data_IF_489979345724
#
_entry.id   IF_489979345724
#
_cell.length_a   1.000
_cell.length_b   1.000
_cell.length_c   1.000
_cell.angle_alpha   90.00
_cell.angle_beta   90.00
_cell.angle_gamma   90.00
#
_symmetry.space_group_name_H-M   'P 1'
#
loop_
_entity.id
_entity.type
_entity.pdbx_description
1 polymer ?
#
# COMPACT_ATOMS: atom_id res chain seq x y z
N UNK A 1 8.81 12.84 -3.67
CA UNK A 1 10.07 11.98 -3.51
C UNK A 1 9.85 10.74 -4.02
N UNK A 2 10.25 9.80 -4.76
CA UNK A 2 10.39 8.63 -4.97
C UNK A 2 11.60 8.03 -4.45
N UNK A 3 11.12 6.89 -3.58
CA UNK A 3 11.85 5.76 -3.39
C UNK A 3 12.08 4.71 -4.37
N UNK A 4 13.08 4.75 -5.02
CA UNK A 4 13.75 3.97 -6.45
C UNK A 4 14.80 3.22 -5.62
N UNK A 5 14.89 1.99 -5.24
CA UNK A 5 15.83 0.93 -4.69
C UNK A 5 16.24 -0.11 -5.98
N UNK A 6 17.49 -0.04 -6.59
CA UNK A 6 17.70 -0.42 -7.80
C UNK A 6 18.46 -2.27 -7.64
N UNK A 7 19.46 -2.33 -6.69
CA UNK A 7 20.33 -3.55 -6.50
C UNK A 7 20.32 -4.00 -4.94
N UNK A 8 20.45 -4.97 -4.65
CA UNK A 8 21.06 -5.58 -3.51
C UNK A 8 19.82 -6.28 -2.87
N UNK A 9 19.63 -6.47 -1.67
CA UNK A 9 18.91 -7.15 -0.61
C UNK A 9 18.26 -6.03 0.16
N UNK A 10 16.82 -5.12 -0.37
CA UNK A 10 16.16 -4.95 0.01
C UNK A 10 14.99 -5.22 0.72
N UNK A 11 15.17 -4.84 2.08
CA UNK A 11 14.30 -4.63 3.30
C UNK A 11 13.92 -3.46 3.62
N UNK A 12 12.68 -3.30 3.84
CA UNK A 12 12.21 -1.39 4.60
C UNK A 12 10.51 -2.34 5.26
N UNK A 13 11.69 -1.52 6.64
CA UNK A 13 10.46 -1.70 7.79
C UNK A 13 9.92 -0.41 8.45
N UNK A 14 9.29 0.14 8.83
CA UNK A 14 8.82 1.51 9.32
C UNK A 14 8.46 2.56 8.97
N UNK A 15 8.24 2.36 8.04
CA UNK A 15 8.69 3.50 6.56
C UNK A 15 6.76 4.27 6.98
N UNK A 16 7.51 5.64 6.70
CA UNK A 16 5.87 6.26 6.88
C UNK A 16 6.05 7.36 5.15
N UNK A 17 5.69 7.34 4.45
CA UNK A 17 5.55 7.46 3.06
C UNK A 17 4.45 8.05 2.47
N UNK A 18 4.46 9.44 3.19
CA UNK A 18 3.45 10.38 2.72
C UNK A 18 3.31 11.47 2.35
N UNK A 19 1.93 11.94 1.12
CA UNK A 19 2.19 13.14 0.68
C UNK A 19 3.29 13.27 -0.25
N UNK A 20 3.65 12.05 -0.86
CA UNK A 20 4.65 12.72 -2.14
C UNK A 20 4.25 12.80 -3.32
N UNK A 21 4.74 13.65 -4.09
CA UNK A 21 4.04 13.88 -5.24
C UNK A 21 5.49 13.10 -6.54
N UNK A 22 4.82 12.21 -7.33
CA UNK A 22 5.46 11.60 -8.06
C UNK A 22 5.42 11.94 -9.40
N UNK A 23 5.85 12.27 -10.60
CA UNK A 23 5.36 12.77 -12.19
C UNK A 23 5.64 11.55 -12.90
N UNK A 24 6.39 10.84 -12.58
CA UNK A 24 6.71 9.35 -13.93
C UNK A 24 6.37 7.62 -13.74
N UNK A 25 6.75 7.81 -12.34
CA UNK A 25 6.56 6.21 -11.82
C UNK A 25 6.34 5.74 -10.63
N UNK A 26 6.26 5.43 -8.91
CA UNK A 26 5.64 5.11 -8.68
C UNK A 26 5.61 6.20 -7.07
N UNK A 27 5.30 6.36 -5.90
CA UNK A 27 5.29 6.95 -5.06
C UNK A 27 6.43 5.99 -4.36
N UNK A 28 6.44 4.81 -4.21
CA UNK A 28 7.17 3.81 -3.70
C UNK A 28 7.58 2.46 -5.00
N UNK A 29 8.98 2.37 -5.11
CA UNK A 29 9.55 1.50 -6.28
C UNK A 29 10.86 0.59 -5.66
N UNK A 30 10.73 -0.63 -5.84
CA UNK A 30 11.76 -1.90 -5.54
C UNK A 30 12.00 -2.43 -6.95
N UNK A 31 13.12 -2.04 -7.68
CA UNK A 31 13.73 -3.11 -8.74
C UNK A 31 14.72 -3.51 -8.48
N UNK A 32 15.20 -4.46 -9.58
CA UNK A 32 16.60 -5.40 -9.19
C UNK A 32 17.35 -5.92 -8.88
N UNK A 33 16.54 -6.32 -7.45
CA UNK A 33 17.67 -7.31 -6.25
C UNK A 33 17.78 -8.17 -6.87
N UNK A 34 18.63 -8.75 -5.94
CA UNK A 34 19.50 -10.26 -5.94
C UNK A 34 18.25 -11.37 -5.59
N UNK A 35 18.05 -11.00 -3.96
CA UNK A 35 16.63 -11.67 -3.51
C UNK A 35 15.74 -10.96 -3.13
N UNK A 36 14.87 -12.07 -2.46
CA UNK A 36 13.69 -11.70 -2.05
C UNK A 36 13.28 -10.64 -1.13
N UNK A 37 12.06 -9.82 -1.45
CA UNK A 37 11.76 -8.22 -0.84
C UNK A 37 10.75 -8.38 0.09
N UNK A 38 11.21 -7.62 1.30
CA UNK A 38 10.11 -7.51 1.82
C UNK A 38 9.85 -5.96 2.39
N UNK A 39 8.67 -5.07 2.39
CA UNK A 39 8.29 -4.21 2.92
C UNK A 39 7.32 -4.58 4.09
N UNK A 40 7.63 -4.17 5.50
CA UNK A 40 6.89 -4.48 6.89
C UNK A 40 6.74 -3.29 7.56
N UNK A 41 5.07 -3.36 8.28
CA UNK A 41 4.84 -2.44 9.34
C UNK A 41 4.81 -0.71 8.87
N UNK A 42 4.36 -0.61 7.32
CA UNK A 42 4.77 0.88 6.95
C UNK A 42 3.34 1.42 6.09
N UNK A 43 3.48 2.71 6.58
CA UNK A 43 2.08 3.42 6.10
C UNK A 43 2.47 4.07 4.59
N UNK A 44 1.82 3.81 3.48
CA UNK A 44 1.64 4.56 2.23
C UNK A 44 0.58 5.40 2.18
N UNK A 45 0.33 6.58 2.46
CA UNK A 45 -0.61 7.76 2.68
C UNK A 45 -0.86 9.01 1.67
N UNK A 46 -1.94 9.39 1.57
CA UNK A 46 -2.12 11.13 0.87
C UNK A 46 -0.71 10.94 0.52
N UNK A 47 -0.33 9.86 -0.90
CA UNK A 47 0.41 9.90 -2.42
C UNK A 47 -0.22 10.56 -3.30
N UNK A 48 0.35 11.38 -4.54
CA UNK A 48 -0.19 11.75 -5.55
C UNK A 48 0.89 11.53 -6.56
N UNK A 49 0.57 10.07 -7.42
CA UNK A 49 1.80 9.73 -8.10
C UNK A 49 1.00 9.46 -9.87
N UNK A 50 1.54 10.07 -10.54
CA UNK A 50 1.12 9.97 -12.44
C UNK A 50 0.73 8.14 -12.68
N UNK A 51 1.07 7.43 -12.49
CA UNK A 51 0.53 6.00 -12.97
C UNK A 51 0.95 5.11 -11.58
N UNK A 52 1.19 4.95 -11.35
CA UNK A 52 1.45 4.34 -9.59
C UNK A 52 2.14 4.26 -8.53
N UNK A 53 1.32 3.72 -7.04
CA UNK A 53 1.78 3.86 -5.93
C UNK A 53 2.83 2.85 -5.87
N UNK A 54 2.81 1.87 -5.89
CA UNK A 54 3.61 0.74 -5.64
C UNK A 54 4.01 -0.02 -7.05
N UNK A 55 5.60 -0.15 -6.91
CA UNK A 55 6.20 -0.84 -8.32
C UNK A 55 7.17 -2.01 -7.74
N UNK A 56 7.12 -3.54 -7.74
CA UNK A 56 7.90 -4.37 -7.90
C UNK A 56 8.14 -4.76 -9.34
N UNK A 57 9.34 -5.02 -9.18
CA UNK A 57 10.21 -6.15 -10.20
C UNK A 57 10.93 -7.25 -10.24
N UNK A 58 11.24 -8.52 -11.11
CA UNK A 58 12.09 -9.35 -10.91
C UNK A 58 12.46 -10.38 -10.38
N UNK A 59 11.79 -9.68 -8.94
CA UNK A 59 11.92 -10.90 -7.84
C UNK A 59 10.90 -10.87 -7.07
N UNK A 60 10.52 -11.75 -6.48
CA UNK A 60 9.35 -12.26 -5.82
C UNK A 60 9.14 -11.58 -4.75
N UNK A 61 8.46 -10.63 -3.65
CA UNK A 61 7.92 -9.23 -2.98
C UNK A 61 7.05 -9.89 -2.18
N UNK A 62 6.90 -9.32 -0.59
CA UNK A 62 6.12 -9.31 0.39
C UNK A 62 5.78 -8.11 0.58
N UNK A 63 4.82 -7.37 0.82
CA UNK A 63 4.13 -6.37 1.62
C UNK A 63 3.37 -6.96 2.74
N UNK A 64 3.74 -7.04 4.04
CA UNK A 64 3.37 -7.08 5.28
C UNK A 64 2.58 -6.10 6.21
N UNK A 65 1.41 -6.07 6.73
CA UNK A 65 0.93 -5.27 7.70
C UNK A 65 1.60 -3.83 7.00
N UNK A 66 0.70 -3.46 5.65
CA UNK A 66 0.89 -1.76 5.51
C UNK A 66 -0.15 -1.35 4.72
N UNK A 67 -0.98 0.17 5.43
CA UNK A 67 -1.53 0.60 5.22
C UNK A 67 -1.35 1.60 3.95
N UNK A 68 -2.49 1.53 3.05
CA UNK A 68 -1.99 2.26 1.76
C UNK A 68 -3.50 2.99 2.16
N UNK A 69 -3.48 4.09 2.08
CA UNK A 69 -4.88 4.74 2.23
C UNK A 69 -4.38 6.12 1.43
N UNK A 70 -5.63 7.30 1.00
CA UNK A 70 -6.11 8.36 0.15
C UNK A 70 -4.85 8.48 -0.67
N UNK A 71 -4.20 7.58 -1.47
CA UNK A 71 -3.36 7.95 -2.29
C UNK A 71 -3.90 7.80 -3.92
N UNK A 72 -3.43 8.72 -4.86
CA UNK A 72 -4.16 9.30 -6.28
C UNK A 72 -3.18 8.52 -7.02
N UNK A 73 -3.61 8.05 -8.33
CA UNK A 73 -2.88 7.65 -9.61
C UNK A 73 -4.24 9.02 -10.65
N UNK A 74 -2.97 9.61 -10.82
CA UNK A 74 -3.93 10.56 -12.10
C UNK A 74 -4.00 10.48 -13.37
N UNK A 75 -3.30 9.62 -13.95
CA UNK A 75 -3.42 8.77 -15.51
C UNK A 75 -3.19 7.29 -15.83
N UNK A 76 -3.91 7.27 -16.76
CA UNK A 76 -3.49 5.50 -16.99
C UNK A 76 -2.20 5.36 -17.72
N UNK A 77 -1.78 4.49 -17.28
CA UNK A 77 -0.42 3.93 -17.58
C UNK A 77 -1.03 1.94 -18.88
N UNK A 78 -0.55 2.61 -20.19
CA UNK A 78 -1.07 1.77 -21.10
C UNK A 78 -0.85 0.35 -20.76
N UNK A 79 0.37 0.45 -20.82
CA UNK A 79 1.65 -0.57 -20.46
C UNK A 79 1.39 -1.31 -19.37
N UNK A 80 1.01 -0.73 -18.11
CA UNK A 80 1.03 -0.81 -16.73
C UNK A 80 -0.19 -0.49 -16.14
N UNK A 81 -1.44 -0.90 -16.78
CA UNK A 81 -2.50 0.16 -15.93
C UNK A 81 -3.05 0.21 -14.35
N UNK A 82 -2.15 -0.06 -13.28
CA UNK A 82 -2.21 -0.79 -12.28
C UNK A 82 -1.62 0.04 -10.95
N UNK A 83 -2.39 0.33 -9.71
CA UNK A 83 -1.69 1.25 -8.98
C UNK A 83 -0.68 0.38 -8.17
N UNK A 84 -0.90 -1.14 -8.03
CA UNK A 84 0.11 -1.95 -7.79
C UNK A 84 0.63 -3.13 -8.72
N UNK A 85 1.64 -2.62 -9.30
CA UNK A 85 1.83 -3.29 -10.52
C UNK A 85 3.23 -4.47 -9.77
N UNK A 86 3.53 -5.66 -10.94
CA UNK A 86 4.38 -6.93 -10.21
C UNK A 86 4.98 -6.67 -11.59
N UNK A 87 5.88 -6.39 -12.00
CA UNK A 87 6.65 -6.87 -13.41
C UNK A 87 7.46 -7.78 -13.64
N UNK A 88 7.21 -9.32 -13.90
CA UNK A 88 7.78 -10.33 -14.12
C UNK A 88 8.84 -10.93 -12.93
N UNK A 89 7.36 -10.78 -11.40
CA UNK A 89 8.04 -11.24 -10.62
C UNK A 89 6.17 -11.98 -9.43
N UNK A 90 6.14 -12.31 -9.11
CA UNK A 90 4.99 -12.55 -8.25
C UNK A 90 5.01 -11.70 -6.52
N UNK A 91 3.89 -11.21 -6.45
CA UNK A 91 3.81 -10.55 -4.99
C UNK A 91 2.67 -11.14 -3.98
N UNK A 92 3.13 -10.94 -3.03
CA UNK A 92 2.16 -11.22 -2.01
C UNK A 92 2.04 -10.09 -0.84
N UNK A 93 0.51 -9.43 -0.42
CA UNK A 93 0.25 -8.61 0.25
C UNK A 93 -0.78 -9.23 1.26
N UNK A 94 0.03 -9.03 3.06
CA UNK A 94 -0.45 -9.93 3.76
C UNK A 94 -0.76 -8.65 4.55
N UNK A 95 -2.01 -9.01 5.80
CA UNK A 95 -2.49 -8.16 7.18
C UNK A 95 -2.39 -6.96 6.19
N UNK A 96 -2.50 -6.10 5.26
CA UNK A 96 -2.98 -4.99 4.47
C UNK A 96 -4.06 -4.23 4.73
N UNK A 97 -4.21 -3.23 5.10
CA UNK A 97 -5.33 -2.04 5.17
C UNK A 97 -5.24 -1.20 3.59
N UNK A 98 -6.20 -1.33 2.49
CA UNK A 98 -6.22 -0.65 1.24
C UNK A 98 -7.55 -0.15 0.79
N UNK A 99 -7.84 1.11 1.14
CA UNK A 99 -9.28 1.94 1.21
C UNK A 99 -8.61 3.52 0.61
N UNK A 100 -9.65 3.74 0.36
CA UNK A 100 -10.00 5.57 -0.13
C UNK A 100 -8.79 6.18 -1.12
N UNK A 101 -8.39 5.05 -2.08
CA UNK A 101 -7.18 5.20 -3.11
C UNK A 101 -8.22 5.14 -4.27
N UNK A 102 -7.76 6.49 -4.70
CA UNK A 102 -8.27 6.58 -5.95
C UNK A 102 -7.19 6.37 -7.30
N UNK A 103 -7.73 5.29 -7.91
CA UNK A 103 -7.06 4.58 -9.32
C UNK A 103 -7.12 4.99 -10.26
N UNK A 104 -8.46 6.21 -11.10
CA UNK A 104 -8.60 6.86 -12.29
C UNK A 104 -8.92 5.78 -13.39
N UNK A 105 -9.44 5.16 -13.49
CA UNK A 105 -10.22 3.82 -14.47
C UNK A 105 -8.94 2.84 -14.17
N UNK A 106 -7.64 2.68 -13.70
CA UNK A 106 -6.92 1.64 -13.86
C UNK A 106 -7.37 0.49 -13.12
N UNK A 107 -6.81 -0.26 -12.28
CA UNK A 107 -6.52 -1.40 -11.40
C UNK A 107 -5.98 -1.47 -10.37
N UNK A 108 -6.35 -2.16 -9.02
CA UNK A 108 -5.73 -1.70 -7.93
C UNK A 108 -4.66 -2.46 -8.09
N UNK A 109 -4.54 -3.77 -8.73
CA UNK A 109 -3.37 -4.69 -8.64
C UNK A 109 -2.90 -4.91 -10.19
N UNK A 110 -2.05 -5.53 -10.07
CA UNK A 110 -1.30 -6.35 -11.97
C UNK A 110 -0.12 -6.80 -11.70
N UNK A 111 -0.31 -7.56 -12.98
CA UNK A 111 1.03 -8.66 -13.34
C UNK A 111 1.45 -7.96 -14.81
N UNK A 112 2.59 -7.43 -14.98
CA UNK A 112 3.13 -7.46 -16.41
C UNK A 112 4.01 -8.97 -16.09
N UNK A 113 3.75 -9.66 -17.03
CA UNK A 113 4.19 -10.77 -17.80
C UNK A 113 3.63 -12.62 -17.60
N UNK A 114 4.15 -13.95 -18.04
CA UNK A 114 3.40 -14.91 -17.65
C UNK A 114 4.24 -15.49 -16.57
N UNK A 115 3.05 -16.17 -15.92
CA UNK A 115 3.47 -17.44 -15.26
C UNK A 115 3.88 -16.39 -13.56
N UNK A 116 3.86 -15.67 -13.01
CA UNK A 116 3.39 -14.53 -12.07
C UNK A 116 2.17 -15.17 -11.28
N UNK A 117 2.29 -14.41 -10.26
CA UNK A 117 1.08 -14.84 -9.48
C UNK A 117 0.75 -13.04 -8.57
N UNK A 118 -0.34 -12.49 -8.05
CA UNK A 118 -0.38 -11.64 -6.72
C UNK A 118 -0.90 -12.60 -5.97
N UNK A 119 -0.98 -12.41 -4.97
CA UNK A 119 -1.93 -13.01 -3.63
C UNK A 119 -1.87 -12.05 -2.66
N UNK A 120 -3.43 -11.62 -2.23
CA UNK A 120 -3.87 -11.02 -1.28
C UNK A 120 -4.26 -11.95 -0.10
N UNK A 121 -4.09 -11.56 0.85
CA UNK A 121 -4.38 -12.61 2.33
C UNK A 121 -4.63 -11.90 3.81
N UNK A 122 -5.62 -12.03 4.50
CA UNK A 122 -5.54 -11.55 5.48
C UNK A 122 -5.47 -10.15 5.70
N UNK A 123 -5.89 -9.30 4.59
CA UNK A 123 -6.05 -7.71 4.25
C UNK A 123 -7.64 -7.20 3.61
N UNK A 124 -7.67 -6.01 4.02
CA UNK A 124 -8.80 -5.20 3.95
C UNK A 124 -8.49 -4.41 2.51
N UNK A 125 -9.81 -4.85 1.69
CA UNK A 125 -9.55 -3.68 0.71
C UNK A 125 -11.44 -3.14 0.59
N UNK A 126 -10.93 -1.83 0.66
CA UNK A 126 -12.32 -1.10 0.64
C UNK A 126 -11.77 0.01 -0.51
N UNK A 127 -12.92 -0.55 -1.68
CA UNK A 127 -12.79 0.69 -3.18
C UNK A 127 -13.97 0.25 -3.52
N UNK A 128 -14.17 0.80 -4.67
CA UNK A 128 -15.52 0.55 -5.52
C UNK A 128 -14.79 0.84 -6.88
N UNK A 129 -13.39 0.76 -7.35
CA UNK A 129 -12.65 0.73 -8.35
C UNK A 129 -12.32 -0.34 -8.95
N UNK A 130 -12.00 -1.03 -9.98
CA UNK A 130 -11.23 -2.22 -10.64
C UNK A 130 -10.25 -3.02 -9.96
N UNK A 131 -10.70 -3.93 -9.35
CA UNK A 131 -9.53 -4.87 -8.61
C UNK A 131 -8.31 -5.07 -9.60
N UNK A 132 -8.63 -6.46 -10.41
CA UNK A 132 -7.53 -6.24 -11.52
C UNK A 132 -7.57 -6.89 -12.65
N UNK A 133 -7.14 -6.92 -13.84
CA UNK A 133 -7.07 -7.41 -14.99
C UNK A 133 -8.16 -8.73 -15.55
N UNK A 134 -8.97 -8.49 -16.37
CA UNK A 134 -9.17 -10.27 -16.73
C UNK A 134 -8.06 -10.91 -17.12
N UNK A 135 -8.18 -12.74 -16.67
CA UNK A 135 -7.48 -13.22 -16.89
C UNK A 135 -5.86 -13.21 -16.44
N UNK A 136 -5.61 -12.40 -15.62
CA UNK A 136 -4.28 -12.42 -14.49
C UNK A 136 -4.43 -13.34 -13.32
N UNK A 137 -3.09 -13.91 -12.84
CA UNK A 137 -3.39 -14.94 -11.53
C UNK A 137 -3.62 -14.10 -10.57
N UNK A 138 -4.48 -13.45 -9.75
CA UNK A 138 -4.63 -12.38 -9.02
C UNK A 138 -5.80 -13.12 -8.39
N UNK A 139 -5.04 -13.56 -6.45
CA UNK A 139 -5.91 -13.98 -6.17
C UNK A 139 -6.16 -13.35 -4.58
N UNK A 140 -7.66 -13.03 -4.36
CA UNK A 140 -8.11 -12.20 -3.15
C UNK A 140 -8.70 -13.45 -2.31
N UNK A 141 -8.45 -13.14 -0.78
CA UNK A 141 -8.72 -14.05 -0.10
C UNK A 141 -9.72 -12.84 0.46
N UNK A 142 -10.46 -13.66 1.77
CA UNK A 142 -12.06 -12.86 2.36
C UNK A 142 -11.65 -11.74 2.91
N UNK A 143 -12.33 -10.62 2.72
CA UNK A 143 -11.67 -9.38 3.81
C UNK A 143 -12.35 -9.90 5.23
N UNK A 144 -11.37 -9.46 5.92
CA UNK A 144 -11.29 -10.11 7.50
C UNK A 144 -11.90 -8.90 8.28
N UNK A 145 -12.69 -9.26 9.32
CA UNK A 145 -12.15 -7.77 10.58
C UNK A 145 -10.56 -8.12 11.22
N UNK A 146 -10.46 -6.52 10.80
CA UNK A 146 -9.24 -5.91 10.27
C UNK A 146 -8.28 -5.69 11.57
N UNK A 147 -7.29 -6.75 12.15
CA UNK A 147 -6.31 -6.18 13.33
C UNK A 147 -5.33 -6.06 12.14
N UNK A 148 -4.97 -4.59 11.76
CA UNK A 148 -3.52 -4.43 11.57
C UNK A 148 -3.03 -4.12 12.92
N UNK A 149 -1.43 -4.89 13.01
CA UNK A 149 -0.97 -4.64 14.38
C UNK A 149 -0.04 -3.57 13.42
N UNK A 150 0.50 -2.39 13.94
CA UNK A 150 1.21 -1.48 13.42
C UNK A 150 2.12 -1.07 14.39
N UNK A 151 3.35 -1.71 14.41
CA UNK A 151 4.28 -1.31 15.42
C UNK A 151 4.64 0.20 14.96
N UNK A 152 3.77 0.97 15.46
CA UNK A 152 4.23 2.45 15.96
C UNK A 152 5.37 2.80 16.59
N UNK A 153 6.78 2.45 15.88
CA UNK A 153 7.65 2.86 17.13
C UNK A 153 7.83 4.38 16.45
N UNK A 154 8.14 5.20 17.62
CA UNK A 154 7.60 6.73 17.68
C UNK A 154 8.89 7.62 16.36
N UNK A 155 8.10 7.83 15.38
CA UNK A 155 8.71 9.18 14.71
C UNK A 155 10.13 9.37 15.49
N UNK A 156 11.49 9.24 14.57
CA UNK A 156 12.45 9.70 15.14
C UNK A 156 12.31 11.47 15.53
N UNK A 157 11.65 11.98 16.19
CA UNK A 157 11.71 13.60 16.15
C UNK A 157 12.85 13.79 16.02
N UNK A 158 12.73 14.75 14.49
CA UNK A 158 14.28 15.50 14.03
C UNK A 158 14.46 16.30 15.65
N UNK A 159 15.25 16.25 16.13
CA UNK A 159 15.59 17.25 16.94
C UNK A 159 15.49 18.79 16.64
N UNK A 160 15.08 20.01 16.66
CA UNK A 160 14.83 21.11 16.70
C UNK A 160 13.71 21.32 15.89
N UNK A 161 12.71 21.74 17.28
CA UNK A 161 11.62 23.00 16.84
C UNK A 161 10.12 23.15 16.69
N UNK A 162 9.29 22.59 17.72
CA UNK A 162 8.64 23.62 18.08
C UNK A 162 6.83 22.52 18.57
N UNK A 163 6.78 22.94 19.71
CA UNK A 163 5.04 22.63 20.01
C UNK A 163 4.38 21.56 19.75
N UNK A 164 4.10 20.35 20.25
CA UNK A 164 3.29 18.99 20.37
C UNK A 164 2.02 19.69 20.65
N UNK A 165 1.15 20.86 20.59
CA UNK A 165 -0.12 20.91 20.96
C UNK A 165 -1.13 20.03 20.52
N UNK A 166 -0.99 18.72 19.72
CA UNK A 166 -1.84 18.04 18.82
C UNK A 166 -1.71 16.65 19.09
N UNK A 167 -1.03 16.10 19.46
CA UNK A 167 -0.70 14.55 19.54
C UNK A 167 -1.95 13.94 20.26
N UNK A 168 -2.71 14.52 20.78
CA UNK A 168 -4.32 14.05 21.63
C UNK A 168 -5.32 14.33 20.49
N UNK A 169 -4.95 15.02 19.45
CA UNK A 169 -6.00 15.08 17.97
C UNK A 169 -5.21 14.09 16.76
N UNK A 170 -4.64 13.76 17.07
CA UNK A 170 -3.97 12.52 15.95
C UNK A 170 -4.54 11.50 17.45
N UNK A 171 -3.87 10.80 18.62
CA UNK A 171 -4.51 9.85 19.02
C UNK A 171 -5.94 9.79 19.04
N UNK A 172 -6.64 11.21 19.13
CA UNK A 172 -8.65 10.82 19.15
C UNK A 172 -9.16 10.13 17.73
N UNK A 173 -7.97 10.68 16.55
CA UNK A 173 -8.66 10.37 15.25
C UNK A 173 -8.74 8.61 15.05
N UNK A 174 -6.61 8.56 15.55
CA UNK A 174 -6.80 6.96 15.73
C UNK A 174 -7.74 6.03 15.98
N UNK A 175 -8.13 6.20 17.85
CA UNK A 175 -9.11 5.89 18.28
C UNK A 175 -10.60 5.67 17.24
N UNK A 176 -10.74 6.52 17.12
CA UNK A 176 -11.67 6.88 15.81
C UNK A 176 -11.69 5.46 14.65
N UNK A 177 -10.76 4.96 14.73
CA UNK A 177 -10.56 3.60 13.52
C UNK A 177 -10.99 2.65 14.63
N UNK A 178 -10.69 2.46 15.93
CA UNK A 178 -10.86 1.29 16.93
C UNK A 178 -12.24 1.14 16.48
N UNK A 179 -13.41 2.45 16.52
CA UNK A 179 -14.14 2.45 16.73
C UNK A 179 -15.51 2.19 15.82
N UNK A 180 -14.73 1.67 14.56
CA UNK A 180 -16.29 1.76 13.50
C UNK A 180 -16.22 0.06 13.48
N UNK A 181 -15.78 -0.77 13.82
CA UNK A 181 -15.84 -1.91 14.01
C UNK A 181 -17.03 -2.05 15.31
N UNK A 182 -17.44 -1.59 16.27
CA UNK A 182 -18.74 -1.62 17.06
C UNK A 182 -20.08 -0.91 17.08
N UNK A 183 -19.75 0.11 15.86
CA UNK A 183 -20.98 0.71 15.17
C UNK A 183 -22.02 -0.10 14.02
N UNK A 184 -21.36 -1.65 13.28
CA UNK A 184 -22.68 -1.95 12.58
C UNK A 184 -23.69 -2.99 13.25
N UNK A 185 -23.21 -3.32 14.55
CA UNK A 185 -23.98 -4.41 15.05
C UNK A 185 -25.28 -3.48 15.83
N UNK A 186 -25.72 -2.55 16.10
CA UNK A 186 -26.82 -1.72 16.47
C UNK A 186 -27.98 -1.26 15.45
N UNK A 187 -27.66 -1.38 14.04
CA UNK A 187 -28.46 -0.97 12.75
C UNK A 187 -29.54 -2.68 12.17
N UNK A 188 -29.32 -3.60 13.10
CA UNK A 188 -30.57 -4.60 12.69
C UNK A 188 -30.86 -5.19 13.86
N UNK A 189 -31.69 -4.55 14.94
CA UNK A 189 -32.12 -4.97 15.81
C UNK A 189 -33.74 -4.31 16.03
#
# INVERSE_FOLDING_TARGET
MTISLWYGNISLFQNNITRNYCEYDAAFGISYSQFTRSIKYSNIDENYATYRICFVQSKPATCNSIVFTNNIVSADDSDFPEMFNCVSCSATFENCFIASNKQNDCYLFGIAGSGYTVTVSNSYIDTQEKLFPEGQQVSIGQNKDISVELHLHSIELCPTGNNIENLNKIISKLIHLHGIGESMTSLFS
#
